data_IF_182913562209
#
_entry.id   IF_182913562209
#
_cell.length_a   1.000
_cell.length_b   1.000
_cell.length_c   1.000
_cell.angle_alpha   90.00
_cell.angle_beta   90.00
_cell.angle_gamma   90.00
#
_symmetry.space_group_name_H-M   'P 1'
#
loop_
_entity.id
_entity.type
_entity.pdbx_description
1 polymer ?
#
# COMPACT_ATOMS: atom_id res chain seq x y z
N UNK A 1 39.19 9.99 14.10
CA UNK A 1 37.58 10.65 13.44
C UNK A 1 36.47 9.97 14.03
N UNK A 2 35.51 10.38 14.49
CA UNK A 2 34.02 9.95 14.27
C UNK A 2 33.02 9.66 13.62
N UNK A 3 32.65 8.64 12.99
CA UNK A 3 32.45 8.30 11.55
C UNK A 3 30.76 8.84 11.84
N UNK A 4 30.55 10.21 10.71
CA UNK A 4 29.57 10.83 10.69
C UNK A 4 28.75 10.60 9.98
N UNK A 5 27.84 9.47 10.53
CA UNK A 5 26.33 8.85 9.71
C UNK A 5 25.66 9.96 8.92
N UNK A 6 24.90 10.59 9.72
CA UNK A 6 23.77 11.48 9.45
C UNK A 6 24.20 12.15 8.23
N UNK A 7 25.54 13.30 8.30
CA UNK A 7 26.22 13.38 7.27
C UNK A 7 26.35 13.15 5.82
N UNK A 8 26.69 11.75 6.42
CA UNK A 8 26.83 10.98 4.96
C UNK A 8 25.78 10.58 4.54
N UNK A 9 24.84 10.43 4.77
CA UNK A 9 23.73 9.67 4.78
C UNK A 9 22.80 10.62 3.89
N UNK A 10 23.01 11.87 4.59
CA UNK A 10 22.04 12.79 3.63
C UNK A 10 22.51 13.50 2.46
N UNK A 11 24.08 13.71 2.44
CA UNK A 11 24.36 13.67 1.37
C UNK A 11 24.20 12.85 0.46
N UNK A 12 24.36 11.53 0.52
CA UNK A 12 24.16 10.69 -0.69
C UNK A 12 22.58 10.57 -0.88
N UNK A 13 21.90 10.72 -0.40
CA UNK A 13 20.65 10.54 -0.43
C UNK A 13 20.03 11.90 -0.82
N UNK A 14 20.09 12.71 -0.89
CA UNK A 14 20.39 14.05 -2.13
C UNK A 14 21.36 13.88 -3.35
N UNK A 15 22.06 13.35 -3.18
CA UNK A 15 22.73 13.25 -4.63
C UNK A 15 21.83 12.09 -5.55
N UNK A 16 21.60 11.22 -4.88
CA UNK A 16 20.63 10.10 -5.45
C UNK A 16 19.43 10.49 -6.45
N UNK A 17 18.98 11.61 -5.45
CA UNK A 17 17.54 11.92 -5.59
C UNK A 17 17.85 13.02 -6.74
N UNK A 18 18.77 13.74 -6.58
CA UNK A 18 19.03 15.08 -7.82
C UNK A 18 19.59 14.19 -9.08
N UNK A 19 20.46 12.85 -8.70
CA UNK A 19 20.86 12.06 -10.95
C UNK A 19 19.88 11.27 -10.70
N UNK A 20 18.65 11.09 -9.85
CA UNK A 20 17.22 10.27 -10.68
C UNK A 20 17.59 9.01 -11.07
N UNK A 21 19.13 8.32 -9.75
CA UNK A 21 19.69 7.03 -9.97
C UNK A 21 18.64 6.05 -10.28
N UNK A 22 17.54 6.14 -8.92
CA UNK A 22 16.40 4.74 -9.27
C UNK A 22 15.11 5.38 -9.64
N UNK A 23 15.49 5.99 -10.89
CA UNK A 23 14.12 6.59 -12.20
C UNK A 23 14.17 5.24 -12.39
N UNK A 24 13.52 4.44 -13.36
CA UNK A 24 13.02 3.43 -13.69
C UNK A 24 12.82 4.33 -15.50
N UNK A 25 14.14 4.16 -16.50
CA UNK A 25 13.99 4.46 -17.59
C UNK A 25 12.67 3.79 -18.55
N UNK A 26 12.35 4.38 -19.96
CA UNK A 26 11.91 3.77 -21.06
C UNK A 26 12.78 2.83 -21.71
N UNK A 27 14.12 2.87 -21.66
CA UNK A 27 14.83 1.99 -22.33
C UNK A 27 14.48 0.41 -22.61
N UNK A 28 13.72 0.34 -23.80
CA UNK A 28 13.65 -1.09 -23.87
C UNK A 28 14.64 -2.10 -23.86
N UNK A 29 15.89 -1.56 -24.65
CA UNK A 29 16.69 -2.49 -24.64
C UNK A 29 17.71 -3.06 -23.39
N UNK A 30 17.08 -2.67 -22.31
CA UNK A 30 17.72 -3.28 -20.97
C UNK A 30 16.92 -4.37 -20.33
N UNK A 31 17.29 -5.51 -20.15
CA UNK A 31 16.41 -6.37 -19.11
C UNK A 31 15.62 -5.80 -18.47
N UNK A 32 14.29 -6.06 -18.40
CA UNK A 32 13.53 -5.96 -17.52
C UNK A 32 13.84 -6.41 -16.34
N UNK A 33 13.34 -5.51 -15.25
CA UNK A 33 13.00 -6.31 -13.78
C UNK A 33 12.28 -5.37 -13.19
N UNK A 34 11.14 -6.20 -12.50
CA UNK A 34 10.09 -5.96 -11.48
C UNK A 34 10.06 -6.28 -10.12
N UNK A 35 10.53 -5.58 -9.32
CA UNK A 35 11.16 -5.96 -8.10
C UNK A 35 9.23 -4.96 -7.19
N UNK A 36 8.30 -6.14 -6.88
CA UNK A 36 7.10 -5.58 -6.61
C UNK A 36 7.69 -5.75 -4.71
N UNK A 37 6.60 -5.36 -3.75
CA UNK A 37 6.38 -5.65 -2.32
C UNK A 37 5.33 -5.21 -1.98
N UNK A 38 5.05 -5.50 -0.68
CA UNK A 38 3.72 -5.33 -0.06
C UNK A 38 3.20 -4.50 0.04
N UNK A 39 2.57 -3.67 -0.57
CA UNK A 39 1.97 -2.21 -0.33
C UNK A 39 1.64 -1.95 1.19
N UNK A 40 2.00 -1.10 2.31
CA UNK A 40 1.96 -0.68 3.45
C UNK A 40 0.00 -0.08 3.59
N UNK A 41 -0.52 -0.43 4.72
CA UNK A 41 -1.51 0.30 4.56
C UNK A 41 -1.43 1.75 5.84
N UNK A 42 -1.71 2.97 5.23
CA UNK A 42 -1.03 4.21 5.85
C UNK A 42 -1.91 4.41 7.23
N UNK A 43 -1.85 3.57 7.68
CA UNK A 43 -2.71 3.24 9.18
C UNK A 43 -1.93 4.17 10.79
N UNK A 44 -0.37 4.75 9.99
CA UNK A 44 0.60 5.37 11.12
C UNK A 44 2.13 5.30 10.92
N UNK A 45 3.01 5.12 11.88
CA UNK A 45 4.77 5.38 11.74
C UNK A 45 4.60 3.26 11.16
N UNK A 46 5.66 3.50 10.23
CA UNK A 46 6.51 2.53 10.18
C UNK A 46 7.01 1.59 11.26
N UNK A 47 7.15 -0.02 11.26
CA UNK A 47 7.73 -0.61 12.22
C UNK A 47 8.89 -1.84 11.46
N UNK A 48 9.45 -2.33 12.47
CA UNK A 48 10.51 -3.19 12.28
C UNK A 48 9.75 -4.03 11.28
N UNK A 49 8.50 -4.70 11.21
CA UNK A 49 8.04 -5.67 9.66
C UNK A 49 8.08 -4.67 8.54
N UNK A 50 7.82 -3.50 8.55
CA UNK A 50 8.09 -2.96 6.92
C UNK A 50 9.55 -2.42 6.75
N UNK A 51 10.60 -2.48 7.99
CA UNK A 51 11.84 -2.18 7.64
C UNK A 51 12.80 -3.61 7.24
N UNK A 52 11.95 -4.56 7.79
CA UNK A 52 12.66 -5.44 7.40
C UNK A 52 12.52 -6.04 5.69
N UNK A 53 11.01 -5.89 5.54
CA UNK A 53 10.44 -6.75 4.10
C UNK A 53 11.04 -5.66 3.29
N UNK A 54 11.08 -4.05 3.45
CA UNK A 54 11.36 -3.43 2.42
C UNK A 54 12.89 -3.68 2.52
N UNK A 55 13.89 -3.91 3.36
CA UNK A 55 15.43 -4.11 3.20
C UNK A 55 15.61 -5.50 2.10
N UNK A 56 14.93 -6.31 2.40
CA UNK A 56 15.14 -7.53 1.14
C UNK A 56 14.71 -6.74 -0.26
N UNK A 57 13.76 -6.10 -0.41
CA UNK A 57 13.25 -5.53 -2.08
C UNK A 57 14.65 -4.69 -2.39
N UNK A 58 15.05 -3.65 -1.78
CA UNK A 58 15.94 -2.57 -1.96
C UNK A 58 17.00 -3.15 -2.08
N UNK A 59 17.82 -4.11 -1.63
CA UNK A 59 18.89 -5.07 -1.76
C UNK A 59 18.55 -5.97 -3.39
N UNK A 60 17.48 -6.34 -3.31
CA UNK A 60 17.67 -7.14 -4.51
C UNK A 60 17.55 -6.13 -6.04
N UNK A 61 16.89 -5.11 -5.59
CA UNK A 61 16.41 -3.85 -6.95
C UNK A 61 17.79 -3.52 -6.85
N UNK A 62 18.83 -3.03 -5.98
CA UNK A 62 19.89 -2.85 -6.20
C UNK A 62 20.82 -3.29 -6.94
N UNK A 63 21.41 -5.44 -6.29
CA UNK A 63 21.68 -5.98 -6.90
C UNK A 63 21.33 -5.96 -8.43
N UNK A 64 20.09 -5.76 -8.86
CA UNK A 64 19.69 -6.11 -10.31
C UNK A 64 20.35 -4.51 -11.03
N UNK A 65 19.91 -3.60 -10.60
CA UNK A 65 20.60 -2.19 -11.41
C UNK A 65 22.02 -2.26 -11.49
N UNK A 66 22.93 -2.81 -10.63
CA UNK A 66 24.34 -3.19 -11.21
C UNK A 66 24.52 -4.06 -11.82
N UNK A 67 23.60 -4.73 -11.96
CA UNK A 67 23.78 -5.95 -13.06
C UNK A 67 23.20 -5.58 -14.85
N UNK A 68 22.49 -4.28 -15.01
CA UNK A 68 22.69 -3.45 -15.78
C UNK A 68 21.07 -3.49 -16.58
N UNK A 69 20.23 -4.11 -15.13
CA UNK A 69 19.03 -3.97 -15.76
C UNK A 69 18.10 -2.89 -15.72
N UNK A 70 17.15 -2.61 -16.02
CA UNK A 70 16.19 -1.30 -16.06
C UNK A 70 15.15 -2.22 -14.83
N UNK A 71 15.37 -1.69 -13.56
CA UNK A 71 14.26 -1.85 -12.46
C UNK A 71 13.23 -1.29 -12.23
N UNK A 72 12.07 -1.53 -12.84
CA UNK A 72 10.66 -0.81 -11.88
C UNK A 72 11.01 -1.51 -10.62
N UNK A 73 10.95 -0.14 -9.71
CA UNK A 73 10.84 -0.85 -8.12
C UNK A 73 10.18 0.74 -7.52
N UNK A 74 9.02 0.59 -7.52
CA UNK A 74 8.14 1.75 -6.61
C UNK A 74 7.49 1.28 -5.66
N UNK A 75 6.64 2.54 -4.70
CA UNK A 75 6.28 2.14 -3.39
C UNK A 75 4.60 2.53 -3.85
N UNK A 76 3.83 1.92 -3.01
CA UNK A 76 2.75 2.22 -3.21
C UNK A 76 1.75 2.23 -1.73
N UNK A 77 0.58 2.73 -1.62
CA UNK A 77 0.15 2.82 -0.46
C UNK A 77 -1.49 1.98 -0.62
N UNK A 78 -1.58 1.00 -0.36
CA UNK A 78 -2.80 0.44 0.33
C UNK A 78 -3.89 1.27 1.15
N UNK A 79 -4.86 2.02 0.68
CA UNK A 79 -5.19 3.08 1.01
C UNK A 79 -6.60 3.44 1.32
N UNK A 80 -7.58 2.24 0.92
CA UNK A 80 -8.24 1.93 1.06
C UNK A 80 -8.92 1.16 1.66
N UNK A 81 -9.99 1.21 3.14
CA UNK A 81 -11.09 0.15 3.64
C UNK A 81 -10.97 0.78 4.95
N UNK A 82 -11.57 -0.23 5.92
CA UNK A 82 -11.89 0.02 7.28
C UNK A 82 -11.05 0.31 8.20
N UNK A 83 -9.30 0.16 7.90
CA UNK A 83 -8.29 0.42 8.98
C UNK A 83 -8.02 1.99 8.87
N UNK A 84 -8.06 2.87 7.65
CA UNK A 84 -8.05 4.05 7.79
C UNK A 84 -9.43 4.27 8.26
N UNK A 85 -10.65 4.04 8.02
CA UNK A 85 -12.01 4.33 8.55
C UNK A 85 -12.26 4.48 9.87
N UNK A 86 -11.99 3.53 10.83
CA UNK A 86 -11.89 3.31 11.96
C UNK A 86 -10.99 3.95 12.59
N UNK A 87 -9.86 4.30 11.71
CA UNK A 87 -8.88 5.27 12.74
C UNK A 87 -9.23 6.96 12.70
N UNK A 88 -9.73 7.07 11.88
CA UNK A 88 -10.17 8.52 11.31
C UNK A 88 -11.31 8.31 12.46
N UNK A 89 -12.42 7.62 12.52
CA UNK A 89 -13.24 7.31 13.22
C UNK A 89 -13.10 7.67 15.29
N UNK A 90 -11.96 7.00 15.22
CA UNK A 90 -11.65 6.98 16.74
C UNK A 90 -10.65 8.16 16.84
N UNK A 91 -10.02 9.08 15.78
CA UNK A 91 -9.26 10.03 16.23
C UNK A 91 -10.47 11.49 15.39
N UNK A 92 -11.44 11.09 15.31
CA UNK A 92 -12.76 12.22 15.09
C UNK A 92 -11.76 12.80 13.80
N UNK A 93 -11.19 12.73 12.98
CA UNK A 93 -10.46 12.86 12.17
C UNK A 93 -11.44 12.82 10.21
N UNK A 94 -11.14 13.28 9.38
CA UNK A 94 -11.72 13.06 8.21
C UNK A 94 -10.78 11.78 7.72
N UNK A 95 -11.34 10.06 7.04
CA UNK A 95 -10.75 9.86 6.42
C UNK A 95 -9.64 9.97 5.55
N UNK A 96 -9.68 11.03 4.36
CA UNK A 96 -8.62 11.70 3.57
C UNK A 96 -7.73 12.18 4.11
N UNK A 97 -8.37 13.04 4.92
CA UNK A 97 -7.29 14.21 6.29
C UNK A 97 -5.53 12.83 6.87
N UNK A 98 -6.42 12.12 7.15
CA UNK A 98 -5.97 10.84 7.92
C UNK A 98 -5.04 10.07 7.39
N UNK A 99 -5.80 9.45 5.80
CA UNK A 99 -4.62 8.57 4.91
C UNK A 99 -3.54 9.28 4.56
N UNK A 100 -4.14 10.81 3.69
CA UNK A 100 -2.91 11.46 3.52
C UNK A 100 -1.54 12.12 4.29
N UNK A 101 -1.77 12.21 5.91
CA UNK A 101 -1.03 12.50 6.58
C UNK A 101 -0.16 11.69 7.25
N UNK A 102 -0.60 10.25 6.91
CA UNK A 102 0.18 8.90 7.23
C UNK A 102 0.97 8.62 6.35
N UNK A 103 0.44 8.69 5.12
CA UNK A 103 1.10 8.57 3.17
C UNK A 103 2.73 9.76 3.56
N UNK A 104 2.08 10.53 3.90
CA UNK A 104 3.68 12.12 4.00
C UNK A 104 4.31 11.01 5.19
N UNK A 105 3.87 10.66 6.67
CA UNK A 105 4.99 10.33 7.30
C UNK A 105 5.72 9.17 7.16
N UNK A 106 4.94 8.05 6.29
CA UNK A 106 5.55 6.63 6.19
C UNK A 106 5.83 7.09 4.99
N UNK A 107 6.28 8.08 3.63
CA UNK A 107 7.09 8.23 2.96
C UNK A 107 8.27 9.33 3.62
N UNK A 108 8.17 9.81 4.24
CA UNK A 108 9.41 10.52 4.91
C UNK A 108 10.02 9.73 5.70
N UNK A 109 9.57 8.70 6.43
CA UNK A 109 10.15 7.71 6.66
C UNK A 109 11.27 6.83 6.06
N UNK A 110 10.45 6.18 5.04
CA UNK A 110 10.77 5.67 3.57
C UNK A 110 12.16 6.29 3.17
N UNK A 111 11.62 7.69 2.92
CA UNK A 111 13.13 8.50 1.90
C UNK A 111 14.26 8.43 3.10
N UNK A 112 14.15 8.58 4.63
CA UNK A 112 14.77 8.79 5.37
C UNK A 112 15.82 7.06 5.79
N UNK A 113 15.33 5.72 5.29
CA UNK A 113 15.89 4.42 5.13
C UNK A 113 16.76 4.48 4.15
N UNK A 114 17.02 5.28 2.49
CA UNK A 114 17.96 5.88 1.26
C UNK A 114 16.76 4.60 0.54
N UNK A 115 15.61 4.15 1.05
CA UNK A 115 15.50 2.92 0.00
C UNK A 115 15.49 3.36 -1.94
N UNK A 116 15.86 2.40 -2.72
CA UNK A 116 15.77 2.87 -4.06
C UNK A 116 14.57 3.01 -4.74
N UNK A 117 13.68 3.10 -4.25
CA UNK A 117 12.80 3.80 -4.84
C UNK A 117 12.16 4.55 -5.98
N UNK A 118 11.73 4.33 -7.34
CA UNK A 118 11.14 5.17 -8.44
C UNK A 118 9.98 5.75 -7.65
N UNK A 119 10.18 7.12 -6.83
CA UNK A 119 9.45 8.31 -6.28
C UNK A 119 8.26 8.73 -7.10
N UNK A 120 8.80 8.90 -8.61
CA UNK A 120 7.82 9.26 -9.41
C UNK A 120 6.52 8.24 -9.87
N UNK A 121 6.77 7.17 -9.74
CA UNK A 121 6.05 5.70 -10.03
C UNK A 121 4.77 5.80 -8.53
N UNK A 122 5.23 6.64 -7.72
CA UNK A 122 4.87 6.05 -6.11
C UNK A 122 3.04 6.36 -6.56
N UNK A 123 2.26 4.90 -6.10
CA UNK A 123 0.87 4.93 -6.32
C UNK A 123 -0.02 4.71 -4.97
N UNK A 124 -1.21 5.55 -5.12
CA UNK A 124 -2.18 5.65 -3.99
C UNK A 124 -3.73 4.60 -4.13
N UNK A 125 -3.86 3.82 -3.63
CA UNK A 125 -5.25 3.30 -4.38
C UNK A 125 -6.29 3.78 -4.09
N UNK A 126 -6.23 4.77 -2.93
CA UNK A 126 -7.45 6.19 -3.05
C UNK A 126 -7.52 7.22 -3.74
N UNK A 127 -6.65 7.51 -4.44
CA UNK A 127 -6.24 8.28 -5.69
C UNK A 127 -7.03 8.25 -7.03
N UNK A 128 -8.36 8.93 -6.75
CA UNK A 128 -8.87 9.18 -8.43
C UNK A 128 -8.10 8.56 -9.29
N UNK A 129 -7.37 8.67 -10.14
CA UNK A 129 -6.49 8.49 -10.84
C UNK A 129 -6.30 6.69 -10.61
N UNK A 130 -5.85 6.12 -9.85
CA UNK A 130 -5.73 4.84 -9.64
C UNK A 130 -7.41 4.18 -9.33
N UNK A 131 -7.93 4.25 -8.68
CA UNK A 131 -9.49 3.72 -8.84
C UNK A 131 -10.37 3.76 -9.89
N UNK A 132 -10.17 4.75 -10.70
CA UNK A 132 -10.81 4.66 -11.93
C UNK A 132 -10.83 3.70 -12.90
N UNK A 133 -9.96 2.76 -12.78
CA UNK A 133 -9.57 1.92 -13.24
C UNK A 133 -9.92 0.31 -12.82
N UNK A 134 -10.11 0.02 -12.05
CA UNK A 134 -10.81 -0.42 -10.54
C UNK A 134 -12.40 -0.39 -11.53
N UNK A 135 -12.95 0.82 -11.63
CA UNK A 135 -14.29 1.21 -11.61
C UNK A 135 -14.49 0.80 -13.42
N UNK A 136 -13.77 1.10 -13.94
CA UNK A 136 -13.76 0.64 -15.85
C UNK A 136 -13.95 -0.78 -16.00
N UNK A 137 -12.62 -1.80 -14.99
CA UNK A 137 -12.75 -3.41 -15.06
C UNK A 137 -14.16 -3.00 -14.41
N UNK A 138 -14.55 -3.24 -13.34
CA UNK A 138 -16.15 -3.31 -12.91
C UNK A 138 -17.21 -3.19 -14.03
N UNK A 139 -17.00 -1.93 -14.39
CA UNK A 139 -18.37 -2.04 -15.75
C UNK A 139 -17.82 -2.69 -17.02
N UNK A 140 -16.91 -3.02 -17.35
CA UNK A 140 -16.78 -4.27 -18.47
C UNK A 140 -17.09 -5.07 -17.81
N UNK A 141 -16.85 -5.91 -17.35
CA UNK A 141 -17.60 -7.15 -16.29
C UNK A 141 -19.33 -7.08 -15.97
N UNK A 142 -19.78 -6.00 -15.87
CA UNK A 142 -21.47 -5.89 -16.15
C UNK A 142 -21.93 -5.73 -17.39
N UNK A 143 -20.85 -5.00 -18.00
CA UNK A 143 -21.95 -5.10 -19.45
C UNK A 143 -21.77 -6.13 -20.02
N UNK A 144 -20.49 -7.36 -19.43
CA UNK A 144 -20.47 -8.58 -20.25
C UNK A 144 -21.27 -9.62 -19.40
N UNK A 145 -22.16 -8.67 -18.43
CA UNK A 145 -23.03 -9.94 -17.55
C UNK A 145 -22.51 -10.86 -16.43
N UNK A 146 -20.89 -10.44 -16.39
CA UNK A 146 -20.34 -11.57 -15.04
C UNK A 146 -20.11 -10.37 -14.17
N UNK A 147 -21.18 -9.78 -14.10
CA UNK A 147 -21.18 -8.96 -12.45
C UNK A 147 -22.48 -8.78 -12.60
N UNK A 148 -23.34 -8.96 -11.74
CA UNK A 148 -24.85 -8.70 -11.59
C UNK A 148 -25.21 -8.49 -9.63
N UNK A 149 -26.17 -7.75 -9.66
CA UNK A 149 -26.95 -7.39 -8.33
C UNK A 149 -27.59 -8.73 -7.55
N UNK A 150 -27.42 -8.84 -6.79
CA UNK A 150 -28.38 -10.30 -6.01
C UNK A 150 -28.16 -10.13 -4.72
N UNK A 151 -29.40 -10.21 -3.90
CA UNK A 151 -29.23 -10.70 -2.61
C UNK A 151 -28.76 -12.05 -2.13
N UNK A 152 -27.70 -11.97 -1.13
CA UNK A 152 -27.11 -12.51 -0.63
C UNK A 152 -26.84 -12.88 1.23
N UNK A 153 -26.51 -13.84 1.50
CA UNK A 153 -26.79 -14.19 3.01
C UNK A 153 -24.57 -14.03 3.39
N UNK A 154 -24.82 -12.61 4.13
CA UNK A 154 -23.06 -12.47 4.61
C UNK A 154 -22.85 -12.69 5.99
N UNK A 155 -21.68 -13.24 6.26
CA UNK A 155 -21.04 -13.02 7.84
C UNK A 155 -21.40 -11.05 8.30
N UNK A 156 -21.83 -10.96 8.72
CA UNK A 156 -22.65 -9.96 9.75
C UNK A 156 -21.89 -9.50 11.22
N UNK A 157 -20.96 -8.36 11.28
CA UNK A 157 -20.60 -8.56 12.60
C UNK A 157 -21.58 -7.43 12.84
N UNK A 158 -22.27 -7.17 13.98
CA UNK A 158 -22.87 -5.84 14.87
C UNK A 158 -22.25 -4.65 15.24
N UNK A 159 -21.19 -5.49 16.17
CA UNK A 159 -20.21 -3.97 16.61
C UNK A 159 -19.29 -3.65 15.49
N UNK A 160 -18.87 -3.82 14.83
CA UNK A 160 -18.03 -3.62 13.58
C UNK A 160 -19.03 -2.82 12.38
N UNK A 161 -19.99 -3.11 12.40
CA UNK A 161 -21.04 -2.53 11.50
C UNK A 161 -20.57 -2.74 10.60
N UNK A 162 -19.95 -4.27 9.59
CA UNK A 162 -19.15 -4.75 8.56
C UNK A 162 -19.63 -6.25 8.16
N UNK A 163 -19.57 -6.57 7.18
CA UNK A 163 -19.40 -7.73 6.65
C UNK A 163 -17.81 -8.66 6.40
N UNK A 164 -17.98 -9.97 7.21
CA UNK A 164 -16.75 -10.23 7.19
C UNK A 164 -16.66 -11.61 6.46
N UNK A 165 -15.43 -11.37 5.65
CA UNK A 165 -14.64 -13.00 5.31
C UNK A 165 -14.94 -14.18 5.97
N UNK A 166 -15.18 -15.61 5.42
CA UNK A 166 -15.17 -16.62 6.11
C UNK A 166 -14.41 -16.82 7.08
N UNK A 167 -12.83 -15.90 6.65
CA UNK A 167 -11.50 -16.54 7.51
C UNK A 167 -11.95 -15.42 8.42
N UNK A 168 -12.18 -14.50 8.93
CA UNK A 168 -12.41 -13.26 9.54
C UNK A 168 -13.61 -13.88 10.70
N UNK A 169 -14.27 -15.25 10.57
CA UNK A 169 -15.08 -15.65 11.86
C UNK A 169 -14.32 -16.89 12.51
N UNK A 170 -13.85 -16.38 13.72
CA UNK A 170 -12.96 -17.26 14.28
C UNK A 170 -13.97 -18.10 15.56
N UNK A 171 -14.71 -19.36 15.54
CA UNK A 171 -15.51 -19.48 16.54
C UNK A 171 -16.60 -18.97 16.61
N UNK A 172 -17.10 -18.67 16.06
CA UNK A 172 -18.28 -17.95 15.54
C UNK A 172 -18.48 -16.24 15.78
N UNK A 173 -17.46 -15.93 16.09
CA UNK A 173 -16.98 -14.60 16.69
C UNK A 173 -15.68 -13.51 15.46
N UNK A 174 -16.12 -12.40 15.43
CA UNK A 174 -15.52 -11.38 14.84
C UNK A 174 -14.05 -11.34 15.54
N UNK A 175 -12.73 -11.66 14.36
CA UNK A 175 -11.34 -11.66 14.88
C UNK A 175 -11.22 -10.10 15.53
N UNK A 176 -11.98 -9.39 14.75
CA UNK A 176 -11.50 -8.28 15.29
C UNK A 176 -11.73 -7.96 16.65
N UNK A 177 -13.29 -7.35 17.21
CA UNK A 177 -14.07 -6.96 18.19
C UNK A 177 -14.31 -8.17 19.08
N UNK A 178 -14.17 -9.45 18.57
CA UNK A 178 -14.75 -11.00 19.10
C UNK A 178 -16.03 -11.28 19.68
N UNK A 179 -17.07 -10.34 19.02
CA UNK A 179 -18.19 -9.95 18.99
C UNK A 179 -19.16 -11.30 18.25
N UNK A 180 -20.20 -11.89 18.81
CA UNK A 180 -21.12 -12.92 18.35
C UNK A 180 -21.04 -12.27 16.86
N UNK A 181 -21.25 -13.11 15.63
CA UNK A 181 -21.21 -12.86 14.27
C UNK A 181 -22.63 -13.41 13.63
N UNK A 182 -23.11 -12.84 13.26
CA UNK A 182 -24.86 -13.14 12.64
C UNK A 182 -24.74 -13.24 11.28
N UNK A 183 -25.99 -13.42 10.58
CA UNK A 183 -25.97 -13.71 8.92
C UNK A 183 -26.79 -12.92 8.99
N UNK A 184 -27.11 -12.13 7.76
CA UNK A 184 -27.45 -10.74 7.35
C UNK A 184 -27.40 -11.01 5.55
N UNK A 185 -29.02 -10.82 5.05
CA UNK A 185 -28.98 -10.45 4.12
C UNK A 185 -28.72 -9.26 3.52
N UNK A 186 -27.86 -9.15 2.10
CA UNK A 186 -27.60 -7.92 1.86
C UNK A 186 -27.52 -8.09 0.34
N UNK A 187 -27.82 -6.85 -0.33
CA UNK A 187 -27.53 -6.78 -1.83
C UNK A 187 -26.32 -6.69 -1.74
N UNK A 188 -25.75 -7.84 -2.65
CA UNK A 188 -24.38 -7.50 -3.11
C UNK A 188 -24.26 -7.46 -4.84
#
# INVERSE_FOLDING_TARGET
MKYDFKNIESKWQKKWEEEGIYKTSEDYEKPKFYCLEMFPYPSGNLHMGHMRNYSIGDVIARFKRMNGCNVLYTMGWDSFGLPAENAAIKHNIHPYKWTWSNIATMRSQLKQLGFSYDWDREVATCHPEYYKWTQWFFLLLYKRGLAYRKKATVNWCPSCSTVLANEQVVDGKCERCKSEVTKKELEQ
#
